data_IF_208235461353
#
_entry.id   IF_208235461353
#
_cell.length_a   1.000
_cell.length_b   1.000
_cell.length_c   1.000
_cell.angle_alpha   90.00
_cell.angle_beta   90.00
_cell.angle_gamma   90.00
#
_symmetry.space_group_name_H-M   'P 1'
#
loop_
_entity.id
_entity.type
_entity.pdbx_description
1 polymer ?
#
# COMPACT_ATOMS: atom_id res chain seq x y z
N UNK A 1 -41.87 3.42 -64.33
CA UNK A 1 -42.16 4.65 -63.17
C UNK A 1 -41.73 4.58 -61.88
N UNK A 2 -40.58 4.74 -61.44
CA UNK A 2 -39.85 4.50 -60.21
C UNK A 2 -40.82 5.02 -59.12
N UNK A 3 -40.66 3.76 -58.29
CA UNK A 3 -40.96 4.76 -56.51
C UNK A 3 -40.21 4.05 -55.03
N UNK A 4 -39.05 4.42 -55.12
CA UNK A 4 -38.28 4.18 -53.88
C UNK A 4 -38.91 3.39 -53.17
N UNK A 5 -38.05 2.11 -53.00
CA UNK A 5 -37.96 1.74 -51.39
C UNK A 5 -37.70 2.55 -50.11
N UNK A 6 -38.18 3.21 -49.21
CA UNK A 6 -37.66 3.78 -48.00
C UNK A 6 -36.88 3.11 -47.04
N UNK A 7 -35.70 2.89 -47.05
CA UNK A 7 -34.88 1.91 -46.63
C UNK A 7 -34.71 2.85 -44.72
N UNK A 8 -35.24 3.05 -43.78
CA UNK A 8 -34.83 3.11 -42.13
C UNK A 8 -33.81 2.78 -42.16
N UNK A 9 -32.67 3.35 -42.41
CA UNK A 9 -31.40 3.11 -41.30
C UNK A 9 -31.79 3.49 -40.18
N UNK A 10 -31.76 2.23 -39.00
CA UNK A 10 -31.76 2.46 -37.58
C UNK A 10 -30.32 2.81 -37.26
N UNK A 11 -30.08 4.18 -36.82
CA UNK A 11 -28.87 4.69 -36.21
C UNK A 11 -29.12 3.65 -35.17
N UNK A 12 -28.45 2.66 -34.75
CA UNK A 12 -27.62 2.28 -33.35
C UNK A 12 -26.63 3.08 -33.13
N UNK A 13 -26.75 4.21 -32.60
CA UNK A 13 -25.83 4.51 -31.47
C UNK A 13 -25.32 4.15 -30.68
N UNK A 14 -24.36 3.22 -30.47
CA UNK A 14 -23.60 2.31 -29.90
C UNK A 14 -23.04 3.78 -28.60
N UNK A 15 -23.71 3.58 -27.56
CA UNK A 15 -22.70 4.00 -26.49
C UNK A 15 -21.71 3.50 -25.84
N UNK A 16 -20.34 3.42 -27.01
CA UNK A 16 -19.34 3.46 -26.24
C UNK A 16 -18.78 3.70 -24.40
N UNK A 17 -19.72 3.16 -24.01
CA UNK A 17 -19.02 3.22 -22.51
C UNK A 17 -17.55 3.66 -22.57
N UNK A 18 -17.13 4.33 -22.13
CA UNK A 18 -15.52 3.94 -21.97
C UNK A 18 -15.15 3.02 -21.29
N UNK A 19 -14.45 2.17 -21.74
CA UNK A 19 -13.56 0.95 -21.07
C UNK A 19 -12.75 1.93 -20.38
N UNK A 20 -13.11 2.07 -18.86
CA UNK A 20 -12.00 1.84 -18.02
C UNK A 20 -10.96 0.92 -18.63
N UNK A 21 -10.20 1.63 -18.76
CA UNK A 21 -8.58 0.56 -19.31
C UNK A 21 -8.22 -0.43 -18.09
N UNK A 22 -8.71 -0.03 -17.07
CA UNK A 22 -8.14 -0.73 -15.44
C UNK A 22 -9.23 -0.73 -14.75
N UNK A 23 -9.22 -1.49 -14.20
CA UNK A 23 -10.58 -1.91 -12.68
C UNK A 23 -9.78 -1.34 -11.50
N UNK A 24 -10.37 -0.31 -11.09
CA UNK A 24 -9.91 0.67 -10.01
C UNK A 24 -9.55 -0.53 -8.65
N UNK A 25 -8.38 -0.04 -8.12
CA UNK A 25 -7.59 -0.82 -6.66
C UNK A 25 -8.71 -0.57 -5.31
N UNK A 26 -9.41 -1.66 -5.09
CA UNK A 26 -10.04 -1.56 -4.03
C UNK A 26 -9.67 -2.23 -2.63
N UNK A 27 -9.83 -1.50 -1.54
CA UNK A 27 -9.00 -1.49 -0.53
C UNK A 27 -10.48 -1.80 0.44
N UNK A 28 -10.33 -2.83 1.50
CA UNK A 28 -11.14 -3.34 2.53
C UNK A 28 -11.92 -2.22 3.44
N UNK A 29 -12.90 -2.43 4.08
CA UNK A 29 -13.58 -1.18 4.44
C UNK A 29 -12.87 -1.73 6.20
N UNK A 30 -12.13 -2.60 6.99
CA UNK A 30 -11.79 -2.76 8.10
C UNK A 30 -10.13 -3.44 7.41
N UNK A 31 -9.47 -2.38 7.99
CA UNK A 31 -7.78 -2.72 7.56
C UNK A 31 -7.25 -3.70 8.61
N UNK A 32 -7.52 -3.49 9.95
CA UNK A 32 -7.14 -4.63 10.85
C UNK A 32 -7.65 -6.11 11.31
N UNK A 33 -8.76 -6.17 10.55
CA UNK A 33 -9.15 -7.40 10.47
C UNK A 33 -8.13 -8.22 9.67
N UNK A 34 -7.10 -7.82 8.63
CA UNK A 34 -6.25 -8.69 7.56
C UNK A 34 -4.97 -8.81 8.40
N UNK A 35 -5.13 -8.28 10.09
CA UNK A 35 -3.71 -8.83 10.35
C UNK A 35 -4.23 -9.57 11.26
N UNK A 36 -5.15 -10.78 11.34
CA UNK A 36 -5.75 -11.75 12.30
C UNK A 36 -4.74 -12.98 11.16
N UNK A 37 -4.47 -14.29 11.92
CA UNK A 37 -4.12 -15.26 11.47
C UNK A 37 -4.92 -16.49 12.30
N UNK A 38 -5.06 -17.55 12.14
CA UNK A 38 -5.18 -18.69 12.73
C UNK A 38 -4.05 -19.55 13.42
N UNK A 39 -2.93 -19.85 12.30
CA UNK A 39 -1.48 -19.96 12.96
C UNK A 39 -0.70 -18.68 14.15
N UNK A 40 -0.70 -19.33 15.14
CA UNK A 40 0.13 -18.29 16.16
C UNK A 40 1.46 -17.56 15.88
N UNK A 41 1.92 -18.22 14.92
CA UNK A 41 3.53 -17.81 13.91
C UNK A 41 3.55 -16.48 13.07
N UNK A 42 2.47 -17.06 12.24
CA UNK A 42 1.62 -15.98 11.32
C UNK A 42 1.17 -14.78 11.75
N UNK A 43 0.21 -15.15 12.79
CA UNK A 43 -0.68 -14.23 13.63
C UNK A 43 0.66 -13.05 13.91
N UNK A 44 1.76 -13.94 14.61
CA UNK A 44 2.34 -12.66 15.40
C UNK A 44 3.06 -11.35 13.90
N UNK A 45 4.11 -12.14 13.21
CA UNK A 45 4.28 -11.74 12.30
C UNK A 45 3.07 -10.89 11.44
N UNK A 46 2.03 -11.06 11.10
CA UNK A 46 1.02 -9.93 11.02
C UNK A 46 0.95 -8.92 12.09
N UNK A 47 0.63 -9.17 13.51
CA UNK A 47 0.95 -8.41 14.56
C UNK A 47 2.01 -7.37 14.35
N UNK A 48 2.83 -7.70 14.11
CA UNK A 48 4.52 -6.96 13.85
C UNK A 48 4.02 -5.80 12.62
N UNK A 49 3.80 -6.20 11.50
CA UNK A 49 3.39 -5.53 10.71
C UNK A 49 2.02 -4.65 10.62
N UNK A 50 1.15 -5.00 11.64
CA UNK A 50 0.06 -3.62 11.68
C UNK A 50 0.58 -2.47 12.99
N UNK A 51 1.69 -3.31 13.85
CA UNK A 51 2.33 -2.25 14.68
C UNK A 51 3.53 -1.12 14.00
N UNK A 52 3.82 -1.92 13.23
CA UNK A 52 4.70 -0.69 11.54
C UNK A 52 3.70 0.29 11.12
N UNK A 53 2.42 -0.29 10.63
CA UNK A 53 1.78 0.46 9.39
C UNK A 53 1.00 1.41 10.54
N UNK A 54 0.42 0.74 11.63
CA UNK A 54 -0.22 2.06 12.32
C UNK A 54 0.72 2.78 13.25
N UNK A 55 0.99 2.65 14.18
CA UNK A 55 2.39 3.26 14.91
C UNK A 55 3.00 3.71 14.09
N UNK A 56 4.20 3.40 13.60
CA UNK A 56 5.16 4.40 12.55
C UNK A 56 4.64 4.71 11.57
N UNK A 57 3.96 4.38 10.24
CA UNK A 57 4.18 4.51 9.27
C UNK A 57 2.85 5.85 9.44
N UNK A 58 1.63 5.96 10.12
CA UNK A 58 0.63 6.56 9.77
C UNK A 58 0.78 7.74 11.23
N UNK A 59 0.65 7.21 12.22
CA UNK A 59 1.54 8.14 13.49
C UNK A 59 2.81 8.75 13.79
N UNK A 60 3.61 8.10 13.40
CA UNK A 60 4.78 8.75 13.21
C UNK A 60 5.26 8.34 14.67
N UNK A 61 5.64 7.42 15.68
CA UNK A 61 5.70 7.35 16.85
C UNK A 61 6.91 6.04 16.99
N UNK A 62 8.36 6.70 16.34
CA UNK A 62 9.38 5.97 15.58
C UNK A 62 9.95 5.94 17.16
N UNK A 63 9.74 6.49 18.10
CA UNK A 63 10.41 6.22 19.43
C UNK A 63 9.88 4.51 19.71
N UNK A 64 9.38 4.02 19.68
CA UNK A 64 9.08 2.85 19.53
C UNK A 64 9.34 1.71 18.59
N UNK A 65 9.90 2.65 17.33
CA UNK A 65 10.65 1.51 16.59
C UNK A 65 11.42 0.23 17.51
N UNK A 66 12.31 0.37 18.34
CA UNK A 66 13.05 -0.64 18.63
C UNK A 66 11.73 -1.82 19.26
N UNK A 67 10.23 -1.54 19.48
CA UNK A 67 9.74 -3.15 19.92
C UNK A 67 9.52 -3.73 18.88
N UNK A 68 9.19 -2.92 17.17
CA UNK A 68 9.16 -3.52 16.20
C UNK A 68 10.07 -3.71 15.13
N UNK A 69 11.31 -3.25 15.13
CA UNK A 69 12.12 -3.45 14.55
C UNK A 69 13.58 -3.85 14.93
N UNK A 70 14.14 -4.63 14.14
CA UNK A 70 15.54 -5.10 14.74
C UNK A 70 16.21 -4.04 14.82
N UNK A 71 17.71 -3.94 15.20
CA UNK A 71 18.62 -3.29 15.36
C UNK A 71 19.06 -3.15 13.52
N UNK A 72 19.76 -4.26 13.14
CA UNK A 72 20.43 -4.36 11.48
C UNK A 72 19.07 -4.01 10.45
N UNK A 73 17.89 -3.75 10.69
CA UNK A 73 16.64 -3.57 9.35
C UNK A 73 16.82 -2.83 8.56
N UNK A 74 17.46 -4.44 7.83
CA UNK A 74 18.10 -4.08 6.18
C UNK A 74 16.57 -3.27 5.06
N UNK A 75 17.17 -2.17 4.55
CA UNK A 75 16.26 -1.45 3.58
C UNK A 75 16.86 -1.86 1.96
N UNK A 76 15.63 -2.48 1.45
CA UNK A 76 16.31 -2.10 -0.43
C UNK A 76 15.60 -1.01 -1.12
N UNK A 77 14.75 -0.20 -0.68
CA UNK A 77 15.07 1.24 -1.23
C UNK A 77 15.82 1.56 -1.17
N UNK A 78 16.04 1.98 -2.90
CA UNK A 78 17.47 2.62 -2.71
C UNK A 78 17.75 4.65 -2.18
N UNK A 79 16.22 4.27 -1.56
CA UNK A 79 16.28 6.23 -1.09
C UNK A 79 17.19 5.81 0.37
N UNK A 80 16.55 4.72 1.42
CA UNK A 80 17.21 5.10 2.64
C UNK A 80 18.21 4.05 2.45
N UNK A 81 18.75 3.87 4.09
CA UNK A 81 20.03 3.81 4.38
C UNK A 81 19.34 2.75 5.26
N UNK A 82 19.87 0.96 5.40
CA UNK A 82 19.46 0.29 6.42
C UNK A 82 20.05 0.58 7.84
N UNK A 83 19.57 0.20 8.32
CA UNK A 83 19.48 -0.15 10.10
C UNK A 83 18.30 0.75 10.42
N UNK A 84 18.08 0.21 12.03
CA UNK A 84 16.72 0.97 12.50
C UNK A 84 16.73 2.43 12.84
N UNK A 85 18.20 3.01 13.08
CA UNK A 85 18.17 4.33 13.00
C UNK A 85 18.34 4.93 11.92
N UNK A 86 18.37 4.37 11.03
CA UNK A 86 18.61 5.00 9.49
C UNK A 86 17.25 5.67 9.18
N UNK A 87 15.91 4.91 9.51
CA UNK A 87 15.04 5.00 9.24
C UNK A 87 14.36 6.15 9.97
N UNK A 88 14.74 5.51 11.02
CA UNK A 88 14.58 6.78 12.16
C UNK A 88 14.41 8.12 12.10
N UNK A 89 15.79 8.29 11.65
CA UNK A 89 16.13 9.53 11.81
C UNK A 89 16.03 10.29 10.34
N UNK A 90 15.24 9.28 9.00
CA UNK A 90 14.53 9.64 8.15
C UNK A 90 12.96 10.65 8.28
N UNK A 91 12.21 9.62 8.78
CA UNK A 91 11.00 10.00 9.33
C UNK A 91 10.51 10.56 10.44
N UNK A 92 11.72 10.92 11.77
CA UNK A 92 11.22 12.16 12.48
C UNK A 92 11.98 13.49 11.76
N UNK A 93 12.31 13.53 10.70
CA UNK A 93 12.72 15.14 10.26
C UNK A 93 12.20 14.99 9.51
N UNK A 94 11.23 14.04 8.54
CA UNK A 94 9.87 14.48 7.70
C UNK A 94 8.57 14.70 7.97
N UNK A 95 8.16 14.26 8.96
CA UNK A 95 6.70 14.21 9.50
C UNK A 95 6.37 14.65 11.23
N UNK A 96 5.71 14.64 11.47
CA UNK A 96 5.25 15.03 12.81
C UNK A 96 4.51 14.10 13.39
N UNK A 97 4.84 13.94 14.52
CA UNK A 97 4.03 12.87 15.58
C UNK A 97 2.76 13.30 15.28
N UNK A 98 1.91 12.19 15.51
CA UNK A 98 0.34 12.77 16.28
C UNK A 98 0.12 12.39 17.63
N UNK A 99 -0.46 13.28 18.43
CA UNK A 99 -0.70 13.15 19.24
C UNK A 99 -1.11 11.50 20.30
N UNK A 100 -2.37 11.22 19.74
CA UNK A 100 -2.24 9.58 19.69
C UNK A 100 -2.49 8.68 18.68
N UNK A 101 -2.70 7.61 18.64
CA UNK A 101 -2.49 6.68 17.30
C UNK A 101 -3.94 5.87 17.78
N UNK A 102 -5.16 6.36 16.51
CA UNK A 102 -6.16 5.34 16.57
C UNK A 102 -6.24 3.87 15.73
N UNK A 103 -6.89 3.71 14.94
CA UNK A 103 -7.16 2.45 14.26
C UNK A 103 -6.48 2.92 12.88
N UNK A 104 -5.87 1.95 12.24
CA UNK A 104 -4.97 1.76 11.08
C UNK A 104 -6.50 2.50 9.93
N UNK A 105 -5.72 3.77 8.93
CA UNK A 105 -7.03 4.09 8.32
C UNK A 105 -6.67 3.78 6.73
N UNK A 106 -4.93 3.50 6.77
CA UNK A 106 -4.45 3.07 5.35
C UNK A 106 -5.48 2.08 4.82
N UNK A 107 -5.55 2.07 3.04
CA UNK A 107 -6.56 1.49 2.60
C UNK A 107 -5.83 0.51 2.24
N UNK A 108 -6.22 -0.15 2.77
CA UNK A 108 -5.36 -2.32 2.61
C UNK A 108 -5.97 -2.79 1.46
N UNK A 109 -5.49 -3.20 0.84
CA UNK A 109 -6.07 -4.72 0.13
C UNK A 109 -5.73 -6.55 0.58
N UNK A 110 -4.85 -5.96 1.22
CA UNK A 110 -4.58 -7.94 1.51
C UNK A 110 -3.22 -7.59 2.51
N UNK A 111 -3.37 -8.48 3.27
CA UNK A 111 -2.08 -8.81 4.29
C UNK A 111 -1.93 -10.06 4.23
N UNK A 112 -0.75 -10.61 4.25
CA UNK A 112 -0.17 -12.05 3.05
C UNK A 112 0.68 -12.38 4.43
N UNK A 113 0.86 -13.58 5.37
CA UNK A 113 2.56 -14.37 6.04
C UNK A 113 2.85 -15.97 5.29
N UNK A 114 3.48 -15.61 5.21
CA UNK A 114 4.21 -17.13 4.67
C UNK A 114 5.64 -17.68 5.34
N UNK A 115 6.04 -18.45 6.51
CA UNK A 115 6.92 -18.83 7.01
C UNK A 115 7.57 -17.30 7.72
N UNK A 116 8.32 -16.68 7.12
CA UNK A 116 9.06 -15.52 8.16
C UNK A 116 9.18 -14.40 7.54
N UNK A 117 7.90 -14.13 6.56
CA UNK A 117 7.53 -13.37 5.50
C UNK A 117 6.35 -12.79 5.87
N UNK A 118 6.33 -11.46 5.79
CA UNK A 118 4.67 -10.38 5.66
C UNK A 118 4.82 -9.70 4.93
N UNK A 119 3.63 -9.59 4.20
CA UNK A 119 3.18 -8.51 2.90
C UNK A 119 2.09 -7.72 3.41
N UNK A 120 2.34 -6.83 3.42
CA UNK A 120 1.21 -5.37 3.37
C UNK A 120 0.46 -5.10 1.67
N UNK A 121 -0.66 -5.58 1.17
CA UNK A 121 -0.92 -4.42 0.25
C UNK A 121 -1.91 -3.54 0.15
N UNK A 122 -1.70 -2.31 -0.44
CA UNK A 122 -2.47 -1.19 -0.13
C UNK A 122 -2.71 -0.58 -1.39
N UNK A 123 -3.93 0.25 -1.35
CA UNK A 123 -4.28 1.26 -2.74
C UNK A 123 -3.23 2.28 -2.71
N UNK A 124 -2.70 2.33 -3.58
CA UNK A 124 -2.11 3.92 -4.25
C UNK A 124 -2.98 4.46 -5.04
N UNK A 125 -3.08 6.20 -4.95
CA UNK A 125 -3.68 6.61 -5.48
C UNK A 125 -2.49 7.86 -6.22
N UNK A 126 -3.03 7.82 -8.26
CA UNK A 126 -1.89 8.68 -8.18
C UNK A 126 -2.60 9.84 -9.68
N UNK A 127 -1.85 11.01 -10.05
CA UNK A 127 -2.30 11.86 -10.56
C UNK A 127 -2.09 11.21 -12.27
N UNK A 128 -3.54 11.45 -13.01
CA UNK A 128 -3.58 10.94 -14.34
C UNK A 128 -2.21 11.73 -15.34
N UNK A 129 -0.77 11.25 -15.91
CA UNK A 129 -0.20 11.78 -16.28
C UNK A 129 -0.43 12.26 -17.73
N UNK A 130 -1.99 12.51 -17.97
CA UNK A 130 -2.01 13.15 -19.11
C UNK A 130 -3.37 13.58 -19.62
N UNK A 131 -3.99 13.89 -18.45
CA UNK A 131 -5.63 14.01 -17.80
C UNK A 131 -5.26 14.86 -16.31
N UNK A 132 -5.08 16.03 -16.93
CA UNK A 132 -5.33 16.99 -15.04
C UNK A 132 -6.50 17.13 -14.65
N UNK A 133 -6.36 16.78 -13.16
CA UNK A 133 -7.20 16.75 -11.80
C UNK A 133 -8.11 15.02 -11.89
N UNK A 134 -7.29 14.40 -13.11
CA UNK A 134 -8.10 12.90 -13.01
C UNK A 134 -7.30 12.38 -12.36
N UNK A 135 -7.59 11.18 -11.37
CA UNK A 135 -6.64 10.16 -10.77
C UNK A 135 -7.22 8.58 -10.99
N UNK A 136 -5.70 8.03 -11.11
CA UNK A 136 -5.75 6.73 -11.13
C UNK A 136 -5.35 5.98 -9.98
N UNK A 137 -5.47 4.68 -9.52
CA UNK A 137 -5.38 3.95 -8.40
C UNK A 137 -4.42 2.66 -8.98
N UNK A 138 -3.21 2.23 -8.12
CA UNK A 138 -2.25 1.07 -8.12
C UNK A 138 -2.51 0.94 -6.87
N UNK A 139 -1.07 -0.60 -7.23
CA UNK A 139 -1.08 -1.04 -5.64
C UNK A 139 0.01 -0.50 -5.33
N UNK A 140 0.64 -0.59 -3.96
CA UNK A 140 2.04 -0.63 -3.43
C UNK A 140 1.84 -2.00 -2.60
N UNK A 141 3.36 -2.00 -1.89
CA UNK A 141 3.50 -3.17 -1.22
C UNK A 141 4.34 -2.96 -0.53
N UNK A 142 4.23 -3.27 1.16
CA UNK A 142 5.91 -3.67 1.48
C UNK A 142 5.88 -4.97 2.35
N UNK A 143 6.70 -5.51 2.15
CA UNK A 143 7.16 -6.78 2.48
C UNK A 143 8.27 -6.81 3.27
N UNK A 144 8.23 -7.70 4.57
CA UNK A 144 8.94 -7.35 5.75
C UNK A 144 9.43 -9.10 6.07
N UNK A 145 10.80 -9.48 6.02
CA UNK A 145 11.49 -10.36 6.80
C UNK A 145 10.94 -10.13 8.34
N UNK A 146 10.56 -11.92 9.05
CA UNK A 146 10.95 -11.22 10.24
C UNK A 146 12.00 -11.94 10.62
N UNK A 147 13.09 -11.93 11.95
CA UNK A 147 13.96 -12.77 12.81
C UNK A 147 13.59 -12.27 14.08
N UNK A 148 13.71 -13.19 14.78
CA UNK A 148 13.83 -13.08 16.22
C UNK A 148 12.61 -12.03 16.59
N UNK A 149 11.27 -12.58 15.90
CA UNK A 149 10.34 -11.88 16.72
C UNK A 149 10.55 -10.24 15.98
N UNK A 150 10.84 -9.41 15.30
CA UNK A 150 11.05 -8.25 14.58
C UNK A 150 11.22 -8.16 13.29
N UNK A 151 10.79 -7.35 12.82
CA UNK A 151 10.91 -6.94 11.09
C UNK A 151 12.47 -6.84 10.94
N UNK A 152 13.04 -6.97 9.95
CA UNK A 152 14.51 -7.29 9.99
C UNK A 152 15.45 -7.07 8.76
N UNK A 153 14.20 -7.52 7.79
CA UNK A 153 14.24 -7.09 6.17
C UNK A 153 13.20 -6.61 5.57
N UNK A 154 13.33 -5.53 4.62
CA UNK A 154 11.82 -4.96 3.93
C UNK A 154 12.05 -4.76 2.61
N UNK A 155 11.47 -5.22 1.63
CA UNK A 155 10.97 -4.43 0.40
C UNK A 155 9.85 -3.88 -0.11
N UNK A 156 10.14 -3.27 -1.06
CA UNK A 156 8.74 -2.19 -1.24
C UNK A 156 9.39 -1.52 -2.94
N UNK A 157 8.13 -1.40 -3.77
CA UNK A 157 8.43 -0.93 -5.08
C UNK A 157 8.97 0.69 -5.08
N UNK A 158 10.02 0.59 -5.15
CA UNK A 158 10.80 2.12 -4.77
C UNK A 158 11.81 2.00 -6.57
N UNK A 159 11.47 3.61 -6.64
CA UNK A 159 12.96 3.58 -7.67
C UNK A 159 13.54 4.81 -7.25
N UNK A 160 15.16 5.15 -7.62
CA UNK A 160 15.63 6.44 -7.32
C UNK A 160 14.46 7.65 -7.44
N UNK A 161 14.82 8.35 -6.33
CA UNK A 161 13.89 10.07 -6.92
C UNK A 161 14.67 10.86 -7.49
N UNK A 162 13.82 11.61 -7.87
CA UNK A 162 14.81 12.74 -8.73
C UNK A 162 15.80 13.85 -7.78
N UNK A 163 16.51 13.91 -8.23
CA UNK A 163 17.23 14.96 -7.12
C UNK A 163 17.01 16.22 -7.37
#
# INVERSE_FOLDING_TARGET
>A
MSFVRKVLLAFVVAFAAPLAAQEPVAAVEDPEALFVDDDPVLHANKQLALHFMRELLQCNHWERAPEWLSERYLQHNPNGRSGRDGIMAFFTRTRQRTESCGKLTTPLVAVLADGDLVTVVLKREYDHPARAGEKYTSTWFYMWRVVDGKLDEHWAPATIAPR
#
